data_IF_685052956921
#
_entry.id   IF_685052956921
#
_cell.length_a   1.000
_cell.length_b   1.000
_cell.length_c   1.000
_cell.angle_alpha   90.00
_cell.angle_beta   90.00
_cell.angle_gamma   90.00
#
_symmetry.space_group_name_H-M   'P 1'
#
loop_
_entity.id
_entity.type
_entity.pdbx_description
1 polymer ?
#
# COMPACT_ATOMS: atom_id res chain seq x y z
N UNK A 1 23.80 -15.20 -12.36
CA UNK A 1 22.42 -15.38 -12.70
C UNK A 1 21.63 -16.27 -11.58
N UNK A 2 22.34 -17.11 -11.11
CA UNK A 2 21.56 -18.01 -10.32
C UNK A 2 21.06 -17.67 -9.10
N UNK A 3 21.68 -16.77 -8.52
CA UNK A 3 21.72 -16.51 -7.07
C UNK A 3 20.59 -15.56 -6.88
N UNK A 4 20.04 -14.56 -8.17
CA UNK A 4 19.12 -13.90 -7.94
C UNK A 4 17.72 -14.46 -8.32
N UNK A 5 17.95 -15.69 -8.98
CA UNK A 5 16.61 -16.20 -9.57
C UNK A 5 15.94 -17.00 -8.24
N UNK A 6 17.21 -17.81 -7.50
CA UNK A 6 16.40 -18.01 -5.92
C UNK A 6 15.67 -16.91 -5.68
N UNK A 7 16.02 -15.97 -5.16
CA UNK A 7 15.13 -14.99 -4.92
C UNK A 7 13.73 -15.14 -5.37
N UNK A 8 13.89 -14.54 -6.68
CA UNK A 8 12.53 -14.51 -7.53
C UNK A 8 11.55 -15.82 -7.24
N UNK A 9 12.02 -17.23 -7.26
CA UNK A 9 11.81 -18.57 -7.45
C UNK A 9 10.77 -18.45 -5.55
N UNK A 10 11.78 -17.91 -4.47
CA UNK A 10 11.20 -18.02 -3.30
C UNK A 10 9.79 -16.92 -3.26
N UNK A 11 10.25 -15.48 -3.88
CA UNK A 11 9.03 -14.81 -3.69
C UNK A 11 7.47 -15.19 -4.72
N UNK A 12 7.80 -15.71 -5.55
CA UNK A 12 6.89 -16.50 -6.50
C UNK A 12 5.94 -17.32 -5.66
N UNK A 13 6.39 -18.78 -4.94
CA UNK A 13 6.38 -19.49 -4.02
C UNK A 13 5.46 -18.71 -2.75
N UNK A 14 5.95 -17.69 -2.49
CA UNK A 14 5.30 -16.82 -1.48
C UNK A 14 4.21 -16.08 -1.64
N UNK A 15 3.77 -15.90 -3.00
CA UNK A 15 2.92 -14.75 -3.81
C UNK A 15 1.59 -15.52 -3.91
N UNK A 16 1.56 -16.81 -3.80
CA UNK A 16 0.54 -17.51 -4.56
C UNK A 16 0.25 -18.67 -3.31
N UNK A 17 -1.15 -18.70 -2.70
CA UNK A 17 -1.53 -20.39 -2.12
C UNK A 17 -1.23 -21.48 -2.39
N UNK A 18 -1.20 -21.60 -3.97
CA UNK A 18 -1.07 -22.95 -4.40
C UNK A 18 0.17 -23.00 -4.11
N UNK A 19 1.19 -22.65 -3.93
CA UNK A 19 2.58 -23.03 -4.03
C UNK A 19 2.65 -22.98 -2.28
N UNK A 20 2.00 -23.05 -1.13
CA UNK A 20 2.24 -22.69 0.27
C UNK A 20 3.15 -24.77 0.67
N UNK A 21 2.33 -25.79 -0.17
CA UNK A 21 3.20 -26.20 0.28
C UNK A 21 4.77 -26.50 0.07
N UNK A 22 5.12 -26.02 -0.54
CA UNK A 22 6.76 -25.12 -1.10
C UNK A 22 6.93 -24.63 -0.07
N UNK A 23 6.69 -23.75 0.90
CA UNK A 23 6.88 -22.73 2.04
C UNK A 23 8.50 -23.29 2.31
N UNK A 24 8.61 -24.55 2.37
CA UNK A 24 9.99 -24.96 3.56
C UNK A 24 10.75 -24.90 1.99
N UNK A 25 11.13 -24.70 0.94
CA UNK A 25 11.73 -24.45 -0.19
C UNK A 25 12.12 -23.06 -0.50
N UNK A 26 10.83 -22.21 -0.26
CA UNK A 26 11.33 -20.83 -0.58
C UNK A 26 12.32 -20.30 0.99
N UNK A 27 12.17 -20.73 2.21
CA UNK A 27 12.48 -20.80 3.02
C UNK A 27 14.25 -21.08 2.64
N UNK A 28 14.62 -22.57 2.61
CA UNK A 28 15.64 -23.01 1.98
C UNK A 28 16.61 -21.43 1.04
N UNK A 29 15.74 -20.93 0.00
CA UNK A 29 16.32 -20.18 -1.00
C UNK A 29 16.32 -19.11 -0.85
N UNK A 30 15.44 -18.47 0.46
CA UNK A 30 16.14 -16.99 0.65
C UNK A 30 17.33 -17.08 1.64
N UNK A 31 17.27 -18.16 2.53
CA UNK A 31 18.44 -18.52 3.87
C UNK A 31 19.93 -18.35 2.60
N UNK A 32 19.59 -19.20 1.67
CA UNK A 32 20.87 -19.00 0.85
C UNK A 32 20.90 -18.20 -0.02
N UNK A 33 20.19 -17.13 -0.31
CA UNK A 33 19.93 -15.67 -1.03
C UNK A 33 21.40 -15.39 -0.31
N UNK A 34 20.38 -14.83 1.49
CA UNK A 34 20.73 -14.30 2.08
C UNK A 34 22.70 -14.39 2.62
N UNK A 35 22.58 -15.67 2.73
CA UNK A 35 24.14 -16.20 3.72
C UNK A 35 25.45 -15.85 2.19
N UNK A 36 24.60 -16.32 0.72
CA UNK A 36 25.63 -15.95 0.03
C UNK A 36 25.30 -13.87 -1.05
N UNK A 37 24.65 -13.32 0.04
CA UNK A 37 24.87 -11.91 -0.57
C UNK A 37 25.74 -11.23 -1.02
N UNK A 38 26.49 -11.34 0.10
CA UNK A 38 27.83 -10.43 0.28
C UNK A 38 29.09 -11.37 -0.57
N UNK A 39 28.76 -12.44 -1.04
CA UNK A 39 29.62 -12.77 -1.76
C UNK A 39 29.53 -12.62 -3.38
N UNK A 40 28.13 -11.91 -3.53
CA UNK A 40 27.67 -12.11 -5.05
C UNK A 40 27.94 -10.21 -5.23
N UNK A 41 27.23 -9.42 -4.80
CA UNK A 41 27.04 -8.10 -3.83
C UNK A 41 27.52 -7.37 -3.77
N UNK A 42 28.67 -7.82 -2.46
CA UNK A 42 30.16 -7.07 -1.91
C UNK A 42 29.20 -7.08 -0.12
N UNK A 43 29.69 -6.98 -0.04
CA UNK A 43 29.54 -6.33 1.82
C UNK A 43 28.76 -5.38 2.20
N UNK A 44 29.71 -4.22 1.30
CA UNK A 44 28.81 -2.36 1.64
C UNK A 44 27.35 -2.30 1.12
N UNK A 45 26.56 -3.39 0.57
CA UNK A 45 25.58 -3.40 0.25
C UNK A 45 24.46 -4.49 1.30
N UNK A 46 25.01 -5.03 1.85
CA UNK A 46 23.96 -5.61 2.93
C UNK A 46 23.23 -4.27 3.84
N UNK A 47 22.23 -4.23 3.42
CA UNK A 47 21.01 -3.83 4.15
C UNK A 47 19.98 -4.68 5.21
N UNK A 48 19.57 -3.89 6.04
CA UNK A 48 18.38 -4.16 6.63
C UNK A 48 17.20 -5.33 5.61
N UNK A 49 17.13 -4.34 4.99
CA UNK A 49 16.45 -5.11 3.72
C UNK A 49 16.54 -6.37 3.41
N UNK A 50 17.67 -6.68 3.60
CA UNK A 50 18.04 -8.24 3.10
C UNK A 50 18.58 -9.11 3.80
N UNK A 51 18.45 -8.58 5.27
CA UNK A 51 17.88 -9.52 6.41
C UNK A 51 16.78 -9.89 6.36
N UNK A 52 15.74 -8.81 6.48
CA UNK A 52 14.06 -8.42 6.51
C UNK A 52 13.88 -10.12 5.84
N UNK A 53 14.15 -10.45 4.62
CA UNK A 53 13.91 -11.57 3.59
C UNK A 53 14.28 -12.80 4.27
N UNK A 54 14.49 -13.22 5.49
CA UNK A 54 14.82 -14.41 6.22
C UNK A 54 13.48 -14.46 7.15
N UNK A 55 12.42 -13.94 7.40
CA UNK A 55 11.46 -13.34 8.16
C UNK A 55 10.20 -13.72 6.95
N UNK A 56 10.46 -13.79 5.68
CA UNK A 56 9.38 -13.45 4.71
C UNK A 56 8.02 -14.96 5.05
N UNK A 57 9.40 -16.07 4.67
CA UNK A 57 8.39 -17.14 4.92
C UNK A 57 7.67 -16.92 6.45
N UNK A 58 8.11 -17.11 7.49
CA UNK A 58 7.43 -17.09 8.53
C UNK A 58 6.69 -15.73 8.85
N UNK A 59 6.35 -14.67 8.05
CA UNK A 59 5.24 -14.11 7.64
C UNK A 59 4.23 -14.24 6.81
N UNK A 60 5.05 -14.99 5.71
CA UNK A 60 3.70 -15.81 4.70
C UNK A 60 2.89 -16.82 5.55
N UNK A 61 3.12 -17.58 6.50
CA UNK A 61 2.98 -18.49 7.23
C UNK A 61 1.58 -18.00 8.43
N UNK A 62 1.86 -16.92 8.46
CA UNK A 62 1.30 -15.91 9.99
C UNK A 62 0.11 -15.42 9.27
N UNK A 63 0.54 -14.16 8.38
CA UNK A 63 -0.34 -13.62 7.73
C UNK A 63 -1.09 -13.95 6.10
N UNK A 64 -0.61 -14.73 5.30
CA UNK A 64 -0.71 -15.47 4.33
C UNK A 64 -0.60 -15.02 3.26
N UNK A 65 -0.78 -14.90 1.92
CA UNK A 65 0.50 -14.29 0.45
C UNK A 65 0.51 -12.83 0.87
N UNK A 66 2.18 -12.54 0.01
CA UNK A 66 2.75 -11.32 0.18
C UNK A 66 1.46 -10.28 0.00
N UNK A 67 0.30 -10.57 -0.94
CA UNK A 67 -0.46 -9.38 -1.06
C UNK A 67 -1.31 -8.48 -0.63
N UNK A 68 -1.38 -10.13 0.74
CA UNK A 68 -2.98 -9.12 1.81
C UNK A 68 -2.06 -8.47 2.95
N UNK A 69 -0.56 -8.60 2.76
CA UNK A 69 -0.41 -7.66 3.92
C UNK A 69 0.81 -6.52 3.54
N UNK A 70 0.91 -5.99 2.38
CA UNK A 70 1.93 -5.10 1.49
C UNK A 70 0.97 -3.65 2.08
N UNK A 71 2.03 -2.85 1.57
CA UNK A 71 1.53 -1.61 2.12
C UNK A 71 1.13 -0.30 1.09
N UNK A 72 1.00 -1.63 -0.24
CA UNK A 72 0.49 -0.44 -1.09
C UNK A 72 -1.07 -0.07 -0.87
N UNK A 73 -1.65 -0.67 -0.23
CA UNK A 73 -3.18 0.55 0.22
C UNK A 73 -3.11 1.45 1.22
N UNK A 74 -2.07 1.87 1.95
CA UNK A 74 -1.53 2.49 2.44
C UNK A 74 -0.35 3.59 1.92
N UNK A 75 0.28 3.37 1.13
CA UNK A 75 0.61 4.19 -0.06
C UNK A 75 -0.14 4.97 -0.87
N UNK A 76 -1.27 4.26 -1.50
CA UNK A 76 -2.23 4.65 -2.72
C UNK A 76 -2.86 5.44 -1.39
N UNK A 77 -3.37 5.89 -0.13
CA UNK A 77 -3.98 6.42 0.39
C UNK A 77 -2.90 7.50 0.81
N UNK A 78 -1.99 7.53 1.77
CA UNK A 78 -1.11 8.28 1.77
C UNK A 78 -0.66 9.56 0.44
N UNK A 79 -0.47 8.95 -1.11
CA UNK A 79 -0.86 9.51 -2.36
C UNK A 79 -2.35 10.51 -2.26
N UNK A 80 -3.47 9.79 -2.04
CA UNK A 80 -4.52 11.03 -2.20
C UNK A 80 -4.41 12.18 -0.98
N UNK A 81 -3.83 11.46 0.29
CA UNK A 81 -3.55 12.52 1.23
C UNK A 81 -2.80 13.62 0.63
N UNK A 82 -1.35 13.66 0.40
CA UNK A 82 -0.81 14.46 -0.02
C UNK A 82 -1.36 15.21 -1.48
N UNK A 83 -1.65 15.17 -2.01
CA UNK A 83 -2.89 15.88 -2.99
C UNK A 83 -3.89 16.32 -2.16
N UNK A 84 -3.74 16.35 -1.20
CA UNK A 84 -4.71 17.49 -0.30
C UNK A 84 -3.84 18.73 0.46
N UNK A 85 -2.43 18.65 0.38
CA UNK A 85 -1.63 19.15 1.24
C UNK A 85 -1.00 20.11 0.00
N UNK A 86 -1.27 21.67 0.41
CA UNK A 86 -0.53 22.81 -0.82
C UNK A 86 1.12 23.08 -0.41
N UNK A 87 0.99 22.48 1.18
CA UNK A 87 2.56 22.84 2.05
C UNK A 87 2.46 22.23 3.43
N UNK A 88 3.54 21.80 4.05
CA UNK A 88 3.64 20.99 5.36
C UNK A 88 3.56 21.57 6.44
N UNK A 89 2.85 22.90 6.56
CA UNK A 89 2.68 23.98 7.86
C UNK A 89 1.13 23.36 7.62
N UNK A 90 0.95 22.98 8.92
CA UNK A 90 -0.74 22.81 9.64
C UNK A 90 -1.15 21.89 8.57
N UNK A 91 -1.00 20.75 8.57
CA UNK A 91 -0.91 19.84 7.22
C UNK A 91 -2.66 19.14 7.69
N UNK A 92 -2.86 19.32 8.99
CA UNK A 92 -4.57 18.14 9.74
C UNK A 92 -5.60 19.55 8.97
N UNK A 93 -5.46 20.97 9.17
CA UNK A 93 -6.63 22.05 9.40
C UNK A 93 -6.59 22.45 7.43
N UNK A 94 -5.09 22.23 7.21
CA UNK A 94 -5.28 21.99 5.76
C UNK A 94 -6.59 21.08 4.93
N UNK A 95 -6.02 20.01 5.20
CA UNK A 95 -7.22 18.41 4.85
C UNK A 95 -8.47 18.63 5.00
N UNK A 96 -8.46 19.55 6.31
CA UNK A 96 -10.16 19.46 7.45
C UNK A 96 -10.72 20.14 6.43
N UNK A 97 -10.38 21.76 5.68
CA UNK A 97 -10.52 22.97 5.27
C UNK A 97 -10.73 21.92 3.74
N UNK A 98 -10.21 21.63 3.11
CA UNK A 98 -10.16 20.74 1.77
C UNK A 98 -11.59 19.76 1.51
N UNK A 99 -11.37 19.12 2.60
CA UNK A 99 -12.09 18.09 2.94
C UNK A 99 -13.87 19.03 2.46
N UNK A 100 -14.04 19.78 3.67
CA UNK A 100 -15.14 20.43 3.62
C UNK A 100 -15.90 21.53 2.23
N UNK A 101 -14.49 22.14 1.66
CA UNK A 101 -14.74 21.79 0.48
C UNK A 101 -15.62 21.42 -0.81
N UNK A 102 -14.47 19.98 -0.34
CA UNK A 102 -15.22 19.13 -1.66
C UNK A 102 -16.77 18.62 -1.18
N UNK A 103 -17.02 18.63 0.11
CA UNK A 103 -18.48 18.45 1.04
C UNK A 103 -19.72 19.54 0.01
N UNK A 104 -18.95 20.68 0.18
CA UNK A 104 -20.01 21.72 -0.17
C UNK A 104 -20.01 21.69 -1.63
N UNK A 105 -18.87 21.05 -2.56
CA UNK A 105 -19.62 21.67 -3.94
C UNK A 105 -20.07 20.29 -4.53
N UNK A 106 -20.14 18.75 -3.89
CA UNK A 106 -21.05 17.83 -3.96
C UNK A 106 -22.29 18.12 -3.69
N UNK A 107 -22.57 18.66 -2.80
CA UNK A 107 -24.14 19.72 -2.40
C UNK A 107 -24.44 20.23 -3.91
N UNK A 108 -23.19 21.23 -4.45
CA UNK A 108 -24.18 22.28 -4.93
C UNK A 108 -24.94 21.51 -6.21
N UNK A 109 -24.01 20.36 -6.59
CA UNK A 109 -24.11 19.40 -7.57
C UNK A 109 -25.11 18.78 -7.83
N UNK A 110 -25.52 18.63 -6.77
CA UNK A 110 -27.18 17.55 -6.43
C UNK A 110 -28.25 18.08 -6.74
N UNK A 111 -28.16 19.74 -6.46
CA UNK A 111 -29.03 20.95 -5.76
C UNK A 111 -29.45 20.95 -8.04
N UNK A 112 -28.55 21.56 -8.68
CA UNK A 112 -28.37 21.90 -10.07
C UNK A 112 -28.98 20.71 -11.12
N UNK A 113 -28.81 19.45 -10.44
CA UNK A 113 -29.49 17.91 -11.35
C UNK A 113 -31.05 18.57 -10.95
N UNK A 114 -31.47 18.79 -10.03
CA UNK A 114 -32.70 18.65 -10.22
C UNK A 114 -33.78 19.96 -10.73
N UNK A 115 -32.90 21.02 -10.96
CA UNK A 115 -33.35 22.29 -11.60
C UNK A 115 -32.52 22.48 -13.22
N UNK A 116 -32.00 21.31 -13.87
CA UNK A 116 -30.88 22.19 -15.24
C UNK A 116 -32.13 21.20 -16.69
N UNK A 117 -32.98 22.02 -17.25
CA UNK A 117 -33.43 21.83 -18.38
C UNK A 117 -32.76 22.06 -19.82
N UNK A 118 -31.47 21.78 -19.66
CA UNK A 118 -30.30 21.99 -20.85
C UNK A 118 -29.81 21.08 -21.01
N UNK A 119 -28.99 19.87 -21.99
CA UNK A 119 -27.99 19.45 -22.08
C UNK A 119 -26.81 19.37 -21.62
N UNK A 120 -26.50 18.74 -20.61
CA UNK A 120 -24.58 18.51 -19.93
C UNK A 120 -23.79 17.23 -19.98
N UNK A 121 -22.72 17.35 -20.49
CA UNK A 121 -22.02 16.32 -20.59
C UNK A 121 -21.91 15.86 -19.00
N UNK A 122 -22.37 14.64 -18.95
CA UNK A 122 -22.11 14.22 -17.57
C UNK A 122 -20.59 13.53 -17.60
N UNK A 123 -19.64 14.18 -17.22
CA UNK A 123 -18.76 13.61 -16.54
C UNK A 123 -18.67 12.00 -15.73
N UNK A 124 -18.94 11.39 -16.34
CA UNK A 124 -18.62 9.76 -15.79
C UNK A 124 -17.87 10.05 -13.80
N UNK A 125 -18.97 10.31 -13.35
CA UNK A 125 -18.00 10.50 -11.29
C UNK A 125 -17.65 9.61 -11.25
N UNK A 126 -16.31 9.64 -11.13
CA UNK A 126 -15.44 8.66 -10.47
C UNK A 126 -16.25 8.69 -8.60
N UNK A 127 -17.30 8.13 -8.61
CA UNK A 127 -17.43 8.13 -7.30
C UNK A 127 -17.10 6.76 -6.15
N UNK A 128 -16.44 7.43 -5.59
CA UNK A 128 -15.44 6.43 -4.43
C UNK A 128 -14.95 7.56 -3.56
N UNK A 129 -13.88 8.77 -3.92
CA UNK A 129 -12.85 9.74 -3.28
C UNK A 129 -13.06 10.25 -2.19
N UNK A 130 -14.69 10.09 -1.53
CA UNK A 130 -14.68 11.35 -0.33
C UNK A 130 -15.37 10.14 0.57
N UNK A 131 -16.18 9.33 0.19
CA UNK A 131 -17.01 8.50 0.99
C UNK A 131 -15.60 7.23 1.81
N UNK A 132 -15.00 7.10 0.46
CA UNK A 132 -13.54 5.83 1.32
C UNK A 132 -12.71 6.62 1.95
N UNK A 133 -12.03 7.94 2.28
CA UNK A 133 -11.17 8.64 2.91
C UNK A 133 -12.23 9.14 4.12
N UNK A 134 -13.40 9.19 4.34
CA UNK A 134 -14.00 9.71 5.38
C UNK A 134 -13.71 7.93 6.40
N UNK A 135 -14.10 6.87 5.94
CA UNK A 135 -14.28 5.70 6.45
C UNK A 135 -12.80 5.31 7.38
N UNK A 136 -12.12 5.70 6.21
CA UNK A 136 -10.78 5.57 6.86
C UNK A 136 -10.22 5.72 7.95
N UNK A 137 -10.58 7.67 8.00
CA UNK A 137 -10.39 8.85 9.34
C UNK A 137 -11.41 8.17 10.48
N UNK A 138 -12.43 7.74 10.25
CA UNK A 138 -13.14 6.95 11.49
C UNK A 138 -12.75 5.60 11.96
N UNK A 139 -12.27 5.23 11.35
CA UNK A 139 -11.60 3.55 11.57
C UNK A 139 -10.87 3.07 12.37
N UNK A 140 -9.64 4.33 11.98
CA UNK A 140 -7.91 3.63 12.32
C UNK A 140 -7.13 4.89 12.71
N UNK A 141 -7.46 5.20 14.28
CA UNK A 141 -6.60 6.52 14.41
C UNK A 141 -5.80 5.15 15.69
N UNK A 142 -6.16 4.13 15.83
CA UNK A 142 -5.58 3.57 17.09
C UNK A 142 -4.36 2.94 16.98
N UNK A 143 -3.60 2.41 15.38
CA UNK A 143 -2.77 1.32 15.27
C UNK A 143 -1.41 1.48 14.59
N UNK A 144 -1.32 2.31 14.32
CA UNK A 144 0.24 2.90 13.76
C UNK A 144 1.58 3.58 14.40
N UNK A 145 1.50 2.51 15.47
CA UNK A 145 3.13 2.76 16.30
C UNK A 145 3.27 1.46 16.68
N UNK A 146 3.48 0.37 16.00
CA UNK A 146 3.95 -0.87 16.46
C UNK A 146 5.26 -0.61 15.38
N UNK A 147 6.27 0.14 15.82
CA UNK A 147 7.91 -0.80 15.52
C UNK A 147 8.43 -1.15 13.99
N UNK A 148 9.14 0.60 13.29
CA UNK A 148 10.27 0.22 13.14
C UNK A 148 11.19 1.42 13.72
#
# INVERSE_FOLDING_TARGET
MQHFLKLLCAMTICSSEEYFPLLPLAEELLEYFTKHYKDFYGIDYITSNVHNLTHVVAEVRHFGMLQTYNAYKFENKLYLIKNLLRQGNKPLSQIAKRLKEYESLDHEQFIDQTHSNYPYVKKQKEFSFTFQLFYFIKSKVRLIFFNC
#
